data_IF_088289068833
#
_entry.id   IF_088289068833
#
_cell.length_a   1.000
_cell.length_b   1.000
_cell.length_c   1.000
_cell.angle_alpha   90.00
_cell.angle_beta   90.00
_cell.angle_gamma   90.00
#
_symmetry.space_group_name_H-M   'P 1'
#
loop_
_entity.id
_entity.type
_entity.pdbx_description
1 polymer ?
#
# COMPACT_ATOMS: atom_id res chain seq x y z
N UNK A 1 15.60 9.45 6.51
CA UNK A 1 16.43 8.38 7.69
C UNK A 1 17.63 8.72 8.29
N UNK A 2 17.52 8.15 9.37
CA UNK A 2 18.84 8.11 10.36
C UNK A 2 20.43 7.81 9.86
N UNK A 3 21.04 8.76 9.57
CA UNK A 3 22.70 8.82 8.83
C UNK A 3 23.25 7.47 9.72
N UNK A 4 24.14 6.63 8.74
CA UNK A 4 25.38 6.05 9.46
C UNK A 4 26.33 6.82 9.50
N UNK A 5 27.11 6.23 10.53
CA UNK A 5 28.29 7.61 10.69
C UNK A 5 29.31 7.43 9.73
N UNK A 6 29.38 6.59 8.59
CA UNK A 6 29.99 6.57 7.26
C UNK A 6 29.21 7.57 6.59
N UNK A 7 28.18 7.97 6.75
CA UNK A 7 27.57 9.01 5.68
C UNK A 7 27.57 10.52 6.23
N UNK A 8 28.04 10.81 7.73
CA UNK A 8 27.74 11.87 8.82
C UNK A 8 28.32 13.18 7.65
N UNK A 9 29.65 12.74 6.60
CA UNK A 9 30.30 13.49 6.04
C UNK A 9 30.26 13.76 4.16
N UNK A 10 28.82 13.08 4.26
CA UNK A 10 28.55 13.18 2.69
C UNK A 10 27.71 14.48 2.56
N UNK A 11 27.34 15.20 1.26
CA UNK A 11 26.26 16.19 1.10
C UNK A 11 25.29 15.61 0.81
N UNK A 12 24.08 15.88 1.72
CA UNK A 12 22.93 15.79 2.13
C UNK A 12 22.21 15.97 0.46
N UNK A 13 21.18 15.57 -0.31
CA UNK A 13 20.28 15.89 -1.22
C UNK A 13 18.86 16.31 -0.13
N UNK A 14 19.08 17.72 -0.76
CA UNK A 14 17.74 18.78 -0.26
C UNK A 14 16.31 18.60 -1.28
N UNK A 15 15.35 18.34 -0.88
CA UNK A 15 14.20 18.53 -1.81
C UNK A 15 13.00 19.47 -0.77
N UNK A 16 12.78 19.94 -1.80
CA UNK A 16 11.46 21.23 -1.49
C UNK A 16 10.12 20.31 -0.86
N UNK A 17 9.62 20.81 0.16
CA UNK A 17 8.54 20.05 0.91
C UNK A 17 7.25 21.26 0.53
N UNK A 18 6.45 21.11 -0.23
CA UNK A 18 5.44 22.23 -0.19
C UNK A 18 4.34 21.04 -0.43
N UNK A 19 3.06 21.44 0.19
CA UNK A 19 1.98 20.88 0.60
C UNK A 19 0.58 21.88 -0.53
N UNK A 20 0.00 21.55 -0.95
CA UNK A 20 -0.82 21.91 -2.08
C UNK A 20 -2.40 21.28 -1.70
N UNK A 21 -3.26 21.75 -1.89
CA UNK A 21 -4.86 21.60 -1.42
C UNK A 21 -5.52 21.70 -3.08
N UNK A 22 -5.49 20.85 -3.43
CA UNK A 22 -6.38 21.22 -5.11
C UNK A 22 -7.92 21.85 -4.55
N UNK A 23 -8.52 22.83 -5.24
CA UNK A 23 -9.70 23.75 -5.08
C UNK A 23 -10.76 22.88 -5.64
N UNK A 24 -10.21 21.93 -6.45
CA UNK A 24 -11.59 21.45 -7.63
C UNK A 24 -12.07 19.72 -6.57
N UNK A 25 -11.13 18.88 -6.32
CA UNK A 25 -11.26 17.59 -5.75
C UNK A 25 -10.99 17.31 -4.22
N UNK A 26 -10.45 18.70 -3.51
CA UNK A 26 -10.24 18.35 -2.48
C UNK A 26 -9.06 17.91 -1.85
N UNK A 27 -8.33 17.35 -3.04
CA UNK A 27 -7.04 16.52 -2.51
C UNK A 27 -5.99 17.35 -2.31
N UNK A 28 -5.27 16.57 -0.34
CA UNK A 28 -4.15 16.91 -0.23
C UNK A 28 -2.62 16.67 -0.93
N UNK A 29 -1.78 17.00 -1.64
CA UNK A 29 -0.65 16.45 -1.86
C UNK A 29 0.39 16.88 -2.09
N UNK A 30 1.73 16.86 -1.61
CA UNK A 30 3.31 17.51 -2.23
C UNK A 30 3.12 17.49 -3.98
N UNK A 31 3.60 18.44 -3.88
CA UNK A 31 4.56 19.24 -5.95
C UNK A 31 5.48 18.60 -5.98
N UNK A 32 6.51 18.02 -4.67
CA UNK A 32 7.83 17.73 -4.84
C UNK A 32 8.00 16.40 -5.06
N UNK A 33 8.10 15.37 -5.58
CA UNK A 33 8.02 14.12 -5.57
C UNK A 33 9.41 13.44 -5.39
N UNK A 34 9.85 12.69 -4.46
CA UNK A 34 10.87 12.09 -4.83
C UNK A 34 11.40 10.49 -5.23
N UNK A 35 11.99 10.08 -6.10
CA UNK A 35 12.13 8.51 -6.60
C UNK A 35 11.94 7.76 -5.75
N UNK A 36 10.78 7.06 -5.92
CA UNK A 36 10.26 5.78 -4.69
C UNK A 36 11.49 4.85 -4.80
N UNK A 37 12.50 5.11 -5.56
CA UNK A 37 13.07 4.10 -5.43
C UNK A 37 14.47 4.43 -4.29
N UNK A 38 14.32 5.97 -4.32
CA UNK A 38 15.14 5.96 -2.68
C UNK A 38 14.68 6.08 -1.72
N UNK A 39 13.52 5.68 -2.33
CA UNK A 39 12.66 5.75 -0.54
C UNK A 39 12.57 4.28 0.21
N UNK A 40 12.12 3.63 -1.57
CA UNK A 40 11.52 1.94 -0.90
C UNK A 40 12.43 0.89 -0.92
N UNK A 41 13.55 1.25 -1.91
CA UNK A 41 14.25 0.02 -1.83
C UNK A 41 14.89 -0.88 -1.36
N UNK A 42 14.74 0.11 0.09
CA UNK A 42 15.44 -0.48 1.60
C UNK A 42 14.65 0.14 2.53
N UNK A 43 13.25 -0.27 3.32
CA UNK A 43 12.31 -0.10 4.35
C UNK A 43 12.33 -0.34 5.60
N UNK A 44 12.79 0.39 6.60
CA UNK A 44 13.36 -0.16 7.93
C UNK A 44 12.12 -0.15 8.53
N UNK A 45 10.56 0.25 8.08
CA UNK A 45 9.59 -0.18 9.31
C UNK A 45 9.16 -1.86 8.78
N UNK A 46 8.95 -2.31 10.13
CA UNK A 46 8.30 -3.83 9.79
C UNK A 46 7.52 -3.72 10.83
N UNK A 47 6.07 -4.15 10.08
CA UNK A 47 4.74 -4.31 10.71
C UNK A 47 4.83 -5.53 11.76
N UNK A 48 5.49 -6.36 11.68
CA UNK A 48 5.12 -7.30 12.35
C UNK A 48 6.21 -6.84 13.75
N UNK A 49 6.80 -6.17 13.68
CA UNK A 49 7.01 -5.65 15.20
C UNK A 49 6.66 -5.02 16.37
N UNK A 50 5.04 -4.74 15.28
CA UNK A 50 4.17 -3.90 16.39
C UNK A 50 2.85 -4.88 16.48
N UNK A 51 2.96 -5.05 17.81
CA UNK A 51 1.72 -5.91 18.36
C UNK A 51 0.69 -5.73 18.35
N UNK A 52 0.28 -4.31 18.31
CA UNK A 52 -1.39 -3.76 17.88
C UNK A 52 -1.49 -3.77 16.36
N UNK A 53 -0.22 -3.67 15.65
CA UNK A 53 -0.82 -3.81 14.27
C UNK A 53 -1.15 -5.56 14.50
N UNK A 54 -0.43 -6.19 14.50
CA UNK A 54 -0.12 -7.69 14.51
C UNK A 54 -1.99 -8.25 15.14
N UNK A 55 -2.47 -8.02 16.05
CA UNK A 55 -3.33 -7.60 16.09
C UNK A 55 -4.43 -7.09 15.31
N UNK A 56 -4.58 -6.17 14.97
CA UNK A 56 -5.53 -5.70 13.88
C UNK A 56 -5.66 -6.13 12.74
N UNK A 57 -4.34 -6.85 12.22
CA UNK A 57 -3.97 -7.46 10.90
C UNK A 57 -4.67 -8.77 10.87
N UNK A 58 -4.70 -9.71 12.66
CA UNK A 58 -5.22 -10.63 12.33
C UNK A 58 -6.93 -10.75 12.21
N UNK A 59 -7.77 -9.44 12.83
CA UNK A 59 -8.84 -9.22 12.89
C UNK A 59 -9.34 -9.17 11.61
N UNK A 60 -8.53 -8.12 11.00
CA UNK A 60 -8.74 -7.88 9.60
C UNK A 60 -8.38 -8.81 8.57
N UNK A 61 -7.80 -9.75 8.94
CA UNK A 61 -7.78 -10.97 7.68
C UNK A 61 -9.26 -12.26 7.69
N UNK A 62 -9.67 -12.05 9.02
CA UNK A 62 -11.07 -13.24 9.85
C UNK A 62 -12.34 -12.34 8.99
N UNK A 63 -12.41 -11.02 8.99
CA UNK A 63 -13.36 -10.05 8.53
C UNK A 63 -13.38 -10.16 6.96
N UNK A 64 -12.24 -10.18 6.21
CA UNK A 64 -11.98 -9.72 4.68
C UNK A 64 -12.69 -11.40 4.33
N UNK A 65 -11.99 -12.19 4.97
CA UNK A 65 -12.46 -13.54 4.30
C UNK A 65 -14.10 -14.11 4.65
N UNK A 66 -14.65 -13.67 6.52
CA UNK A 66 -15.87 -13.97 6.29
C UNK A 66 -17.15 -13.22 5.45
N UNK A 67 -16.37 -12.05 5.19
CA UNK A 67 -17.61 -11.16 4.23
C UNK A 67 -17.27 -11.11 2.58
N UNK A 68 -16.30 -11.31 2.34
CA UNK A 68 -15.84 -11.58 0.85
C UNK A 68 -15.64 -12.79 0.13
N UNK A 69 -14.92 -14.06 0.93
CA UNK A 69 -14.45 -15.11 0.72
C UNK A 69 -14.61 -16.76 1.02
N UNK A 70 -16.01 -16.56 2.29
CA UNK A 70 -16.44 -17.49 2.85
C UNK A 70 -16.64 -18.72 1.67
N UNK A 71 -17.24 -18.08 0.54
CA UNK A 71 -18.15 -19.37 -0.10
C UNK A 71 -17.52 -19.42 -1.63
N UNK A 72 -16.28 -18.80 -1.66
CA UNK A 72 -15.31 -19.02 -3.05
C UNK A 72 -14.20 -20.02 -2.85
N UNK A 73 -14.19 -20.76 -4.01
CA UNK A 73 -13.57 -21.48 -3.88
C UNK A 73 -12.11 -20.98 -5.02
N UNK A 74 -10.64 -21.51 -4.63
CA UNK A 74 -9.69 -21.09 -5.22
C UNK A 74 -9.77 -19.08 -5.51
N UNK A 75 -9.87 -19.30 -4.33
CA UNK A 75 -9.49 -17.33 -4.28
C UNK A 75 -7.87 -16.70 -3.89
N UNK A 76 -7.97 -15.73 -4.37
CA UNK A 76 -6.66 -15.34 -4.28
C UNK A 76 -6.68 -13.44 -3.94
N UNK A 77 -5.87 -13.86 -3.18
CA UNK A 77 -5.68 -12.49 -2.62
C UNK A 77 -4.35 -11.86 -2.60
N UNK A 78 -4.63 -10.51 -2.87
CA UNK A 78 -3.14 -9.77 -3.72
C UNK A 78 -2.53 -8.49 -2.42
N UNK A 79 -1.50 -8.48 -1.72
CA UNK A 79 -1.73 -7.13 -1.03
C UNK A 79 -0.33 -6.34 -1.34
N UNK A 80 -0.54 -5.09 -2.08
CA UNK A 80 0.77 -4.35 -2.65
C UNK A 80 1.35 -3.75 -0.86
N UNK A 81 2.43 -3.55 -1.13
CA UNK A 81 2.98 -2.90 0.21
C UNK A 81 2.54 -4.22 1.15
N UNK A 82 3.06 -5.17 0.82
CA UNK A 82 3.14 -6.31 1.63
C UNK A 82 4.05 -6.52 3.17
N UNK A 83 5.08 -5.59 2.95
CA UNK A 83 6.17 -5.81 4.12
C UNK A 83 6.51 -7.08 4.43
N UNK A 84 6.46 -7.11 5.61
CA UNK A 84 6.97 -8.20 6.15
C UNK A 84 6.46 -9.26 6.18
N UNK A 85 5.06 -9.36 5.38
CA UNK A 85 3.57 -10.53 5.08
C UNK A 85 2.73 -10.86 6.23
N UNK A 86 3.10 -9.92 8.03
CA UNK A 86 2.33 -10.07 8.91
C UNK A 86 1.07 -9.59 8.43
N UNK A 87 0.21 -9.53 7.78
CA UNK A 87 -1.19 -9.29 7.26
C UNK A 87 -1.59 -11.06 6.38
N UNK A 88 -0.54 -11.63 5.55
CA UNK A 88 -1.12 -12.28 4.51
C UNK A 88 -1.20 -13.32 5.08
N UNK A 89 0.23 -13.77 6.34
CA UNK A 89 0.05 -15.05 6.95
C UNK A 89 -1.21 -14.92 7.92
N UNK A 90 -2.07 -14.25 8.06
CA UNK A 90 -3.41 -14.66 8.58
C UNK A 90 -4.49 -15.51 7.51
N UNK A 91 -4.29 -15.43 6.53
CA UNK A 91 -5.16 -15.79 5.24
C UNK A 91 -4.91 -17.28 5.27
N UNK A 92 -3.43 -18.03 5.87
CA UNK A 92 -3.37 -19.43 5.87
C UNK A 92 -3.64 -20.36 6.54
N UNK A 93 -4.63 -20.13 7.51
CA UNK A 93 -5.58 -20.77 8.12
C UNK A 93 -7.06 -21.45 7.13
N UNK A 94 -7.04 -20.81 6.19
CA UNK A 94 -8.24 -20.64 5.23
C UNK A 94 -7.51 -21.28 3.87
N UNK A 95 -8.42 -21.65 2.92
CA UNK A 95 -8.14 -22.21 1.55
C UNK A 95 -8.10 -21.20 0.90
N UNK A 96 -6.77 -20.34 0.65
CA UNK A 96 -6.83 -19.13 0.08
C UNK A 96 -5.38 -18.79 -0.89
N UNK A 97 -5.40 -18.49 -2.04
CA UNK A 97 -3.96 -18.77 -2.45
C UNK A 97 -3.27 -16.80 -1.94
N UNK A 98 -2.43 -16.65 -1.82
CA UNK A 98 -2.36 -15.12 -1.11
C UNK A 98 -0.66 -14.78 -2.03
N UNK A 99 -0.72 -13.61 -2.40
CA UNK A 99 0.58 -12.85 -2.90
C UNK A 99 0.75 -11.83 -2.54
N UNK A 100 1.89 -11.31 -2.01
CA UNK A 100 2.45 -10.17 -1.57
C UNK A 100 3.30 -9.46 -2.59
N UNK A 101 3.36 -8.24 -2.83
CA UNK A 101 4.21 -7.21 -3.83
C UNK A 101 4.69 -6.01 -3.03
N UNK A 102 6.00 -6.24 -2.52
CA UNK A 102 6.90 -5.61 -2.06
C UNK A 102 8.25 -5.07 -2.35
N UNK A 103 8.29 -3.73 -3.02
CA UNK A 103 9.46 -3.13 -3.49
C UNK A 103 11.09 -3.42 -2.45
N UNK A 104 10.88 -3.53 -1.59
CA UNK A 104 11.70 -3.33 -0.08
C UNK A 104 12.13 -4.79 -0.02
N UNK A 105 13.83 -4.96 -0.71
CA UNK A 105 14.34 -6.42 -0.66
C UNK A 105 14.43 -6.97 0.58
N UNK A 106 15.15 -5.81 1.78
CA UNK A 106 14.61 -6.30 3.12
C UNK A 106 13.87 -7.28 3.55
N UNK A 107 12.25 -6.24 3.27
CA UNK A 107 11.08 -6.72 3.66
C UNK A 107 10.65 -8.17 3.16
N UNK A 108 10.54 -8.27 1.84
CA UNK A 108 10.73 -9.68 1.32
C UNK A 108 11.40 -10.68 1.71
N UNK A 109 12.56 -10.37 2.72
CA UNK A 109 12.88 -11.61 3.47
C UNK A 109 12.10 -12.49 4.19
N UNK A 110 11.59 -11.44 4.90
CA UNK A 110 11.03 -11.74 6.13
C UNK A 110 9.91 -12.74 5.81
N UNK A 111 9.15 -11.84 4.43
CA UNK A 111 7.84 -12.92 4.24
C UNK A 111 8.04 -14.29 3.68
N UNK A 112 9.32 -14.48 3.11
CA UNK A 112 9.52 -16.01 2.89
C UNK A 112 9.82 -16.77 4.41
N UNK A 113 10.37 -16.67 5.54
CA UNK A 113 9.77 -17.38 6.59
C UNK A 113 9.26 -17.42 7.14
N UNK A 114 7.58 -16.69 6.34
CA UNK A 114 6.33 -17.27 6.98
C UNK A 114 5.84 -17.79 6.16
N UNK A 115 6.43 -18.60 4.73
CA UNK A 115 6.10 -18.85 3.70
C UNK A 115 5.05 -18.18 2.86
N UNK A 116 5.16 -16.90 2.78
CA UNK A 116 4.20 -16.17 1.88
C UNK A 116 4.84 -15.84 0.52
N UNK A 117 4.67 -16.23 -0.20
CA UNK A 117 5.04 -15.68 -1.60
C UNK A 117 4.94 -14.01 -2.12
N UNK A 118 6.11 -13.66 -2.17
CA UNK A 118 6.11 -12.51 -2.29
C UNK A 118 6.95 -11.89 -3.48
N UNK A 119 6.89 -11.19 -4.48
CA UNK A 119 7.32 -10.46 -5.61
C UNK A 119 8.17 -9.19 -4.98
N UNK A 120 9.09 -9.11 -5.49
CA UNK A 120 10.18 -7.78 -5.09
C UNK A 120 9.80 -7.11 -6.19
N UNK A 121 8.67 -5.86 -6.07
CA UNK A 121 8.62 -5.32 -7.35
C UNK A 121 7.81 -4.14 -6.78
N UNK A 122 7.36 -3.25 -7.38
CA UNK A 122 6.71 -1.84 -7.36
C UNK A 122 5.84 -2.56 -8.31
N UNK A 123 4.10 -1.99 -7.48
CA UNK A 123 3.38 -2.69 -8.32
C UNK A 123 2.66 -1.03 -9.48
N UNK A 124 2.17 -1.75 -10.56
CA UNK A 124 2.38 -0.63 -12.22
C UNK A 124 1.16 -1.82 -12.99
N UNK A 125 0.59 -1.03 -13.32
CA UNK A 125 -0.23 -1.46 -14.51
C UNK A 125 0.39 -2.50 -15.50
N UNK A 126 1.71 -2.92 -16.25
CA UNK A 126 2.64 -3.63 -16.07
C UNK A 126 2.26 -4.79 -15.66
N UNK A 127 2.73 -4.85 -14.43
CA UNK A 127 2.93 -6.00 -13.64
C UNK A 127 1.30 -6.81 -13.46
N UNK A 128 0.68 -5.62 -13.28
CA UNK A 128 -1.13 -5.98 -13.11
C UNK A 128 -1.72 -7.14 -14.09
N UNK A 129 -1.03 -6.41 -15.28
CA UNK A 129 -2.27 -7.14 -16.85
C UNK A 129 -0.87 -8.68 -16.86
N UNK A 130 0.82 -9.11 -16.30
CA UNK A 130 0.99 -9.75 -16.32
C UNK A 130 0.84 -11.04 -15.39
N UNK A 131 -0.28 -10.60 -14.40
CA UNK A 131 -0.53 -11.48 -13.11
C UNK A 131 -2.00 -11.59 -13.76
N UNK A 132 -3.20 -10.66 -13.96
CA UNK A 132 -4.00 -11.16 -14.48
C UNK A 132 -4.36 -12.46 -15.39
N UNK A 133 -3.17 -12.52 -16.47
CA UNK A 133 -2.96 -13.42 -17.15
C UNK A 133 -3.19 -15.43 -17.07
N UNK A 134 -2.43 -14.81 -15.62
CA UNK A 134 -2.18 -15.94 -14.36
C UNK A 134 -3.71 -16.47 -13.79
N UNK A 135 -4.22 -15.56 -13.06
CA UNK A 135 -5.07 -15.54 -12.37
C UNK A 135 -5.96 -14.04 -11.91
N UNK A 136 -6.72 -13.85 -11.87
CA UNK A 136 -7.35 -12.29 -11.04
C UNK A 136 -7.53 -12.44 -9.82
N UNK A 137 -7.83 -11.15 -9.00
CA UNK A 137 -7.83 -11.51 -7.22
C UNK A 137 -9.12 -11.75 -6.88
N UNK A 138 -9.58 -11.97 -5.56
CA UNK A 138 -11.27 -11.38 -5.26
C UNK A 138 -11.01 -10.24 -4.26
N UNK A 139 -9.55 -10.61 -4.08
CA UNK A 139 -9.60 -9.62 -3.53
C UNK A 139 -8.26 -8.68 -3.45
N UNK A 140 -8.01 -7.61 -3.53
CA UNK A 140 -6.73 -6.30 -3.68
C UNK A 140 -6.57 -5.81 -2.37
N UNK A 141 -5.49 -5.53 -1.61
CA UNK A 141 -5.68 -4.69 -0.21
C UNK A 141 -3.72 -3.92 -0.26
N UNK A 142 -4.03 -2.96 -0.58
CA UNK A 142 -3.53 -2.06 0.04
C UNK A 142 -3.14 -1.18 0.94
N UNK A 143 -2.71 -1.62 2.10
CA UNK A 143 -3.05 -0.42 3.43
C UNK A 143 -1.79 0.34 3.82
N UNK A 144 -1.88 2.07 4.14
CA UNK A 144 -0.72 2.91 3.96
C UNK A 144 0.02 3.20 3.31
N UNK A 145 -0.30 2.71 1.66
CA UNK A 145 0.40 2.68 0.10
C UNK A 145 -0.06 3.55 -0.93
N UNK A 146 -1.47 4.13 -0.54
CA UNK A 146 -2.29 5.30 -1.57
C UNK A 146 -1.35 6.24 -1.27
N UNK A 147 -0.79 6.59 -0.33
CA UNK A 147 -0.33 8.12 0.59
C UNK A 147 1.48 8.26 -0.28
N UNK A 148 2.02 7.00 -0.71
CA UNK A 148 3.18 6.99 -1.10
C UNK A 148 3.10 6.86 -3.01
N UNK A 149 1.86 6.43 -3.92
CA UNK A 149 1.91 6.61 -5.06
C UNK A 149 2.17 7.86 -5.61
N UNK A 150 3.16 7.77 -6.78
CA UNK A 150 3.34 9.18 -7.28
C UNK A 150 2.35 8.76 -8.88
N UNK A 151 1.88 8.20 -9.22
CA UNK A 151 1.00 7.84 -10.63
C UNK A 151 -0.12 7.03 -9.89
N UNK A 152 -1.10 7.79 -9.35
CA UNK A 152 -2.44 7.04 -9.02
C UNK A 152 -3.08 6.39 -10.10
N UNK A 153 -3.31 7.18 -11.61
CA UNK A 153 -3.78 6.79 -12.64
C UNK A 153 -3.21 5.23 -13.04
N UNK A 154 -2.05 5.09 -13.18
CA UNK A 154 -1.87 3.64 -13.12
C UNK A 154 -1.67 3.06 -12.55
N UNK A 155 -1.81 3.21 -11.26
CA UNK A 155 -2.37 2.25 -9.83
C UNK A 155 -3.53 1.91 -10.03
N UNK A 156 -4.57 2.67 -10.13
CA UNK A 156 -5.61 2.28 -10.15
C UNK A 156 -6.14 1.43 -11.82
N UNK A 157 -5.56 1.83 -12.67
CA UNK A 157 -5.72 0.89 -13.90
C UNK A 157 -5.40 -0.44 -13.64
N UNK A 158 -4.08 -0.34 -12.73
CA UNK A 158 -3.64 -1.59 -12.48
C UNK A 158 -4.61 -2.61 -11.30
N UNK A 159 -5.34 -1.72 -10.55
CA UNK A 159 -6.23 -2.59 -9.28
C UNK A 159 -6.77 -2.71 -10.72
N UNK A 160 -7.73 -2.38 -11.43
CA UNK A 160 -9.11 -2.45 -12.22
C UNK A 160 -8.69 -3.56 -12.90
N UNK A 161 -7.26 -3.97 -13.49
CA UNK A 161 -7.21 -4.83 -14.40
C UNK A 161 -6.62 -6.08 -13.72
N UNK A 162 -6.67 -6.29 -12.72
CA UNK A 162 -5.91 -7.37 -11.44
C UNK A 162 -7.05 -7.73 -10.99
N UNK A 163 -8.06 -7.36 -10.36
CA UNK A 163 -9.13 -7.27 -9.98
C UNK A 163 -10.00 -8.47 -10.47
N UNK A 164 -11.19 -9.08 -10.03
CA UNK A 164 -12.45 -9.94 -10.89
C UNK A 164 -13.18 -9.01 -10.95
N UNK A 165 -14.02 -8.71 -11.75
CA UNK A 165 -15.43 -8.01 -11.94
C UNK A 165 -16.13 -7.92 -10.97
N UNK A 166 -16.46 -9.41 -10.18
CA UNK A 166 -16.89 -9.28 -8.37
C UNK A 166 -15.92 -9.22 -7.51
N UNK A 167 -14.74 -8.61 -7.61
CA UNK A 167 -13.97 -8.31 -7.00
C UNK A 167 -13.64 -7.14 -5.89
N UNK A 168 -13.11 -6.91 -4.49
CA UNK A 168 -12.94 -5.93 -3.61
C UNK A 168 -11.85 -5.62 -3.61
N UNK A 169 -11.47 -4.66 -4.34
CA UNK A 169 -10.51 -3.36 -3.49
C UNK A 169 -10.47 -2.87 -2.14
N UNK A 170 -9.60 -3.06 -1.22
CA UNK A 170 -9.83 -2.70 0.33
C UNK A 170 -8.28 -1.97 0.28
N UNK A 171 -8.39 -0.84 1.43
CA UNK A 171 -7.33 -0.18 1.58
C UNK A 171 -7.33 0.54 2.59
N UNK A 172 -6.19 1.14 3.94
CA UNK A 172 -6.59 2.01 4.93
C UNK A 172 -5.70 3.00 4.41
N UNK A 173 -6.13 4.39 4.52
CA UNK A 173 -5.19 5.38 4.54
C UNK A 173 -5.55 6.43 5.91
N UNK A 174 -4.69 7.30 6.00
CA UNK A 174 -4.44 8.33 6.84
C UNK A 174 -5.48 9.38 6.82
N UNK A 175 -6.17 9.80 7.30
CA UNK A 175 -7.63 10.69 6.86
C UNK A 175 -7.19 12.54 6.93
N UNK A 176 -6.82 12.78 5.79
CA UNK A 176 -6.81 14.35 6.25
C UNK A 176 -7.27 15.37 6.84
N UNK A 177 -8.16 14.97 7.16
CA UNK A 177 -9.22 16.28 7.92
C UNK A 177 -8.49 15.66 8.96
N UNK A 178 -8.68 14.48 9.84
CA UNK A 178 -7.72 14.27 10.81
C UNK A 178 -6.78 14.66 11.03
N UNK A 179 -5.48 14.72 10.29
CA UNK A 179 -4.37 15.62 10.15
C UNK A 179 -4.31 16.76 10.60
N UNK A 180 -5.30 17.54 9.60
CA UNK A 180 -5.83 18.95 9.82
C UNK A 180 -6.28 19.67 11.55
N UNK A 181 -7.12 18.53 11.92
CA UNK A 181 -7.76 18.88 13.21
C UNK A 181 -6.94 18.60 14.14
N UNK A 182 -6.33 17.68 14.12
CA UNK A 182 -5.43 17.38 15.70
C UNK A 182 -3.83 18.22 15.04
N UNK A 183 -3.57 18.34 13.80
CA UNK A 183 -2.36 19.33 13.75
C UNK A 183 -1.23 18.47 13.43
N UNK A 184 -1.11 17.07 12.85
CA UNK A 184 -0.49 16.01 12.93
C UNK A 184 0.58 16.38 11.89
N UNK A 185 1.67 17.69 12.12
CA UNK A 185 2.76 18.00 10.81
C UNK A 185 3.96 16.98 10.76
N UNK A 186 3.79 16.48 11.99
CA UNK A 186 4.99 15.21 11.48
C UNK A 186 4.71 14.41 10.65
N UNK A 187 3.42 13.53 10.27
CA UNK A 187 3.11 12.76 9.16
C UNK A 187 3.33 13.58 7.54
N UNK A 188 3.58 15.19 7.30
CA UNK A 188 4.11 15.41 6.34
C UNK A 188 5.47 15.33 6.09
N UNK A 189 5.90 14.38 5.23
CA UNK A 189 7.22 14.46 4.61
C UNK A 189 7.10 13.35 3.56
N UNK A 190 8.47 13.54 2.41
CA UNK A 190 8.44 13.05 1.29
C UNK A 190 7.85 11.58 0.30
N UNK A 191 7.80 10.76 1.69
CA UNK A 191 7.23 9.35 1.43
C UNK A 191 5.95 9.84 1.51
N UNK A 192 4.99 10.54 2.00
CA UNK A 192 3.39 10.57 1.84
C UNK A 192 3.28 12.14 0.43
N UNK A 193 3.40 11.52 -0.46
CA UNK A 193 2.80 12.64 -1.54
C UNK A 193 1.51 12.93 -1.15
N UNK A 194 0.06 12.21 -0.90
CA UNK A 194 -1.27 12.67 -1.34
C UNK A 194 -1.42 11.72 0.46
N UNK A 195 -2.39 12.95 0.31
CA UNK A 195 -3.16 12.88 1.96
C UNK A 195 -4.78 12.89 1.62
N UNK A 196 -5.52 11.87 1.72
CA UNK A 196 -6.94 11.40 1.45
C UNK A 196 -8.02 12.06 1.98
N UNK A 197 -8.73 12.53 1.64
CA UNK A 197 -10.14 12.82 2.27
C UNK A 197 -11.14 11.83 1.71
N UNK A 198 -12.75 11.34 2.76
CA UNK A 198 -13.27 10.65 1.88
C UNK A 198 -13.98 11.03 0.61
N UNK A 199 -14.36 12.99 1.17
CA UNK A 199 -14.48 13.76 -0.44
C UNK A 199 -13.58 13.37 -1.53
N UNK A 200 -12.35 13.68 -1.38
CA UNK A 200 -11.31 13.40 -2.55
C UNK A 200 -11.09 11.81 -2.79
N UNK A 201 -11.26 10.93 -1.95
CA UNK A 201 -11.10 9.36 -2.60
C UNK A 201 -12.43 9.22 -2.97
N UNK A 202 -13.73 9.55 -2.45
CA UNK A 202 -14.53 9.30 -3.60
C UNK A 202 -14.76 10.11 -5.01
N UNK A 203 -14.39 10.93 -5.24
CA UNK A 203 -14.55 11.59 -6.21
C UNK A 203 -13.30 10.74 -6.61
N UNK A 204 -12.09 10.60 -6.83
CA UNK A 204 -11.16 9.68 -7.51
C UNK A 204 -11.45 8.23 -7.44
N UNK A 205 -12.02 7.63 -7.00
CA UNK A 205 -12.78 6.30 -7.36
C UNK A 205 -13.65 6.30 -8.58
N UNK A 206 -14.79 7.07 -7.97
CA UNK A 206 -16.04 7.19 -8.96
C UNK A 206 -15.15 7.99 -10.32
N UNK A 207 -14.47 8.79 -10.32
CA UNK A 207 -13.75 9.06 -11.97
C UNK A 207 -13.09 7.67 -12.49
N UNK A 208 -12.78 6.41 -11.86
CA UNK A 208 -12.09 5.41 -12.30
C UNK A 208 -13.27 4.07 -12.20
N UNK A 209 -14.21 4.35 -11.74
CA UNK A 209 -15.34 3.14 -12.37
C UNK A 209 -15.39 2.43 -10.86
N UNK A 210 -14.78 2.77 -9.56
CA UNK A 210 -14.70 2.15 -8.26
C UNK A 210 -16.02 2.59 -8.08
#
# INVERSE_FOLDING_TARGET
ALLSKKNLNLKEKKFPLRLFLCKTCFHLQLLDVVDKKHLFSNYLYITGANKTMVNHFHDYADYLHQKFLRNRKNSLVIEIGSNDGTLLKNFSKYDVKVLGIEPAKNLAKFSKNLNINTMTNFFNLSLAQKLAKKQKADIIIANNVLGHIDNLRNFINGISTLLKDDGVFVFEVPHSYQLLKNLEFDTIYHEHISYFSVTSLQKWLQKNNF
#
